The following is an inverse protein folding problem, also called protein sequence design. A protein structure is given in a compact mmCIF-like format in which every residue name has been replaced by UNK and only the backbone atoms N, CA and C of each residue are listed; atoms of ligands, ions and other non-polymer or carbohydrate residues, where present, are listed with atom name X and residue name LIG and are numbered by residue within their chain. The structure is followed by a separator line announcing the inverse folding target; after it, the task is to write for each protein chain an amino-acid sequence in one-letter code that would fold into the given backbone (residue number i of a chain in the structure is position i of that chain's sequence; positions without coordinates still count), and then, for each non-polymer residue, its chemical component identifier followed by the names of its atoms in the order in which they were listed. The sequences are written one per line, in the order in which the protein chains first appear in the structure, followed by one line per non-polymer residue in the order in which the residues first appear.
data_IF_536834104402
#
_entry.id   IF_536834104402
#
_cell.length_a   1.000
_cell.length_b   1.000
_cell.length_c   1.000
_cell.angle_alpha   90.00
_cell.angle_beta   90.00
_cell.angle_gamma   90.00
#
_symmetry.space_group_name_H-M   'P 1'
#
loop_
_entity.id
_entity.type
_entity.pdbx_description
1 polymer ?
#
# COMPACT_ATOMS: atom_id res chain seq x y z
N UNK A 1 -1.74 -3.92 11.27
CA UNK A 1 -2.25 -5.07 12.26
C UNK A 1 -2.15 -4.99 13.63
N UNK A 2 -1.20 -3.80 14.86
CA UNK A 2 -2.34 -3.59 15.46
C UNK A 2 -3.53 -3.08 16.46
N UNK A 3 -4.17 -2.68 15.46
CA UNK A 3 -6.01 -2.80 15.90
C UNK A 3 -6.47 -4.10 15.87
N UNK A 4 -6.07 -5.08 14.53
CA UNK A 4 -6.23 -6.45 14.39
C UNK A 4 -5.54 -7.70 16.04
N UNK A 5 -4.20 -7.10 16.41
CA UNK A 5 -3.98 -7.36 17.54
C UNK A 5 -4.34 -7.50 19.04
N UNK A 6 -4.81 -6.32 19.11
CA UNK A 6 -5.43 -5.91 19.96
C UNK A 6 -6.98 -6.46 20.01
N UNK A 7 -7.83 -6.70 18.97
CA UNK A 7 -8.95 -7.18 18.86
C UNK A 7 -8.87 -8.75 19.21
N UNK A 8 -7.92 -9.57 18.85
CA UNK A 8 -7.68 -11.02 18.75
C UNK A 8 -6.96 -11.08 20.52
N UNK A 9 -6.27 -10.20 21.14
CA UNK A 9 -5.77 -10.17 22.44
C UNK A 9 -6.83 -10.38 23.48
N UNK A 10 -7.72 -9.27 22.93
CA UNK A 10 -9.22 -9.08 23.71
C UNK A 10 -10.20 -10.33 23.76
N UNK A 11 -10.13 -11.37 22.74
CA UNK A 11 -10.87 -12.30 22.58
C UNK A 11 -10.14 -12.96 23.01
N UNK A 12 -8.90 -13.63 23.39
CA UNK A 12 -8.27 -14.45 23.85
C UNK A 12 -7.99 -14.83 25.47
N UNK A 13 -8.15 -12.92 25.63
CA UNK A 13 -9.06 -12.76 27.42
C UNK A 13 -9.80 -13.06 27.64
N UNK A 14 -10.57 -12.68 26.82
CA UNK A 14 -12.13 -12.91 26.89
C UNK A 14 -12.68 -14.09 27.75
N UNK A 15 -11.63 -15.55 26.55
CA UNK A 15 -11.70 -16.76 26.80
C UNK A 15 -11.13 -17.60 27.99
N UNK A 16 -10.37 -16.84 28.59
CA UNK A 16 -9.25 -17.07 29.51
C UNK A 16 -7.95 -17.85 28.86
N UNK A 17 -7.78 -17.00 27.67
CA UNK A 17 -6.58 -17.68 27.00
C UNK A 17 -5.52 -16.26 27.86
N UNK A 18 -4.13 -16.95 27.60
CA UNK A 18 -2.94 -16.47 28.10
C UNK A 18 -2.42 -15.92 27.00
N UNK A 19 -1.77 -14.15 26.56
CA UNK A 19 -1.67 -13.59 25.58
C UNK A 19 -0.16 -13.96 25.42
N UNK A 20 -0.07 -14.29 24.10
CA UNK A 20 1.21 -14.82 23.60
C UNK A 20 2.08 -13.85 23.19
N UNK A 21 1.58 -12.68 22.64
CA UNK A 21 3.01 -11.62 22.42
C UNK A 21 2.19 -10.53 23.07
N UNK A 22 2.41 -9.54 24.49
CA UNK A 22 2.34 -8.85 24.67
C UNK A 22 2.87 -7.71 24.35
N UNK A 23 1.82 -6.42 24.24
CA UNK A 23 2.02 -5.15 23.24
C UNK A 23 3.37 -4.57 23.47
N UNK A 24 4.31 -4.36 23.05
CA UNK A 24 5.76 -3.51 22.33
C UNK A 24 5.25 -2.32 22.20
N UNK A 25 5.84 -1.32 23.16
CA UNK A 25 5.66 0.19 23.03
C UNK A 25 6.36 1.04 22.27
N UNK A 26 8.02 0.58 22.44
CA UNK A 26 8.88 1.46 22.13
C UNK A 26 9.24 1.27 20.76
N UNK A 27 8.18 2.63 20.20
CA UNK A 27 8.73 3.52 18.99
C UNK A 27 10.14 3.71 18.59
N UNK A 28 11.13 3.94 19.41
CA UNK A 28 12.35 4.23 18.85
C UNK A 28 12.87 3.38 17.67
N UNK A 29 12.21 2.19 17.78
CA UNK A 29 12.86 1.55 16.62
C UNK A 29 12.68 1.77 15.02
N UNK A 30 11.23 2.50 15.09
CA UNK A 30 11.02 3.05 14.03
C UNK A 30 11.54 4.64 13.46
N UNK A 31 12.20 4.86 14.02
CA UNK A 31 12.83 6.39 14.41
C UNK A 31 13.53 6.53 12.85
N UNK A 32 13.59 8.18 12.50
CA UNK A 32 14.55 8.17 11.41
C UNK A 32 16.10 8.31 11.67
N UNK A 33 17.15 7.66 10.87
CA UNK A 33 18.43 7.79 11.36
C UNK A 33 18.70 9.49 11.97
N UNK A 34 20.21 9.63 12.72
CA UNK A 34 20.40 10.46 13.20
C UNK A 34 20.98 11.67 12.14
N UNK A 35 21.15 11.41 11.06
CA UNK A 35 21.36 12.02 9.67
C UNK A 35 20.37 11.59 8.83
N UNK A 36 19.52 12.13 8.70
CA UNK A 36 18.34 11.68 7.61
C UNK A 36 18.77 12.17 6.30
N UNK A 37 19.02 10.94 5.37
CA UNK A 37 19.25 10.27 3.72
C UNK A 37 18.51 10.13 3.11
N UNK A 38 17.91 10.47 2.21
CA UNK A 38 16.80 9.87 0.90
C UNK A 38 17.45 9.34 -0.09
N UNK A 39 17.67 8.14 -0.25
CA UNK A 39 18.29 7.20 -0.74
C UNK A 39 17.47 6.90 -2.22
N UNK A 40 16.50 7.59 -1.79
CA UNK A 40 15.53 7.11 -2.55
C UNK A 40 14.81 7.97 -3.43
N UNK A 41 14.00 7.99 -4.54
CA UNK A 41 13.20 8.81 -5.18
C UNK A 41 11.53 7.82 -4.06
N UNK A 42 10.85 8.97 -3.39
CA UNK A 42 9.86 8.37 -3.18
C UNK A 42 8.48 8.79 -3.58
N UNK A 43 7.89 8.44 -4.71
CA UNK A 43 6.74 8.91 -5.79
C UNK A 43 5.76 8.23 -4.90
N UNK A 44 5.25 7.60 -4.07
CA UNK A 44 4.03 7.58 -3.42
C UNK A 44 3.89 9.17 -2.02
N UNK A 45 4.97 9.38 -2.18
CA UNK A 45 4.39 10.92 -1.59
C UNK A 45 4.30 12.21 -2.60
N UNK A 46 4.52 12.09 -4.11
CA UNK A 46 3.81 12.86 -5.02
C UNK A 46 2.90 12.97 -5.21
N UNK A 47 1.89 14.35 -5.40
CA UNK A 47 1.08 14.20 -5.63
C UNK A 47 0.13 13.50 -6.99
N UNK A 48 -1.37 12.55 -6.45
CA UNK A 48 -1.67 11.69 -7.86
C UNK A 48 -1.47 12.81 -9.27
N UNK A 49 -1.14 12.07 -10.49
CA UNK A 49 -1.31 12.45 -11.84
C UNK A 49 -3.10 13.37 -11.91
N UNK A 50 -2.69 14.39 -12.33
CA UNK A 50 -4.13 15.05 -13.10
C UNK A 50 -4.90 14.41 -13.76
N UNK A 51 -6.53 14.07 -13.62
CA UNK A 51 -7.23 13.28 -14.42
C UNK A 51 -6.82 14.07 -15.53
N UNK A 52 -6.77 13.69 -16.73
CA UNK A 52 -7.18 14.59 -18.08
C UNK A 52 -8.95 14.80 -18.29
N UNK A 53 -10.09 13.85 -17.55
CA UNK A 53 -10.92 14.28 -17.69
C UNK A 53 -11.76 14.16 -16.30
N UNK A 54 -12.28 15.47 -16.00
CA UNK A 54 -12.82 15.20 -14.73
C UNK A 54 -13.94 14.34 -14.22
N UNK A 55 -13.71 13.71 -13.11
CA UNK A 55 -14.21 12.54 -12.75
C UNK A 55 -15.79 13.23 -11.60
N UNK A 56 -16.65 13.02 -12.34
CA UNK A 56 -18.13 13.41 -11.36
C UNK A 56 -18.25 13.04 -10.22
N UNK A 57 -17.57 13.11 -8.99
CA UNK A 57 -17.71 12.46 -7.84
C UNK A 57 -18.72 12.71 -6.59
N UNK A 58 -19.60 13.62 -7.36
CA UNK A 58 -21.09 13.65 -6.77
C UNK A 58 -21.55 12.66 -6.35
N UNK A 59 -21.77 11.93 -6.88
CA UNK A 59 -22.86 10.29 -7.10
C UNK A 59 -21.93 8.82 -6.56
N UNK A 60 -20.87 8.87 -5.68
CA UNK A 60 -20.25 7.53 -5.52
C UNK A 60 -21.11 6.41 -4.56
N UNK A 61 -21.21 5.32 -5.41
CA UNK A 61 -21.82 4.09 -4.58
C UNK A 61 -20.65 2.98 -4.12
N UNK A 62 -21.14 2.65 -3.14
CA UNK A 62 -20.59 1.27 -2.51
C UNK A 62 -21.02 -0.19 -2.83
N UNK A 63 -20.18 -0.64 -3.20
CA UNK A 63 -20.52 -1.88 -4.08
C UNK A 63 -19.55 -3.35 -3.38
N UNK A 64 -20.27 -4.49 -2.93
CA UNK A 64 -19.27 -5.42 -2.80
C UNK A 64 -19.55 -6.61 -3.71
N UNK A 65 -18.49 -6.85 -4.36
CA UNK A 65 -17.98 -7.96 -5.94
C UNK A 65 -17.36 -9.21 -4.70
N UNK A 66 -18.08 -10.15 -5.38
CA UNK A 66 -17.55 -11.41 -4.49
C UNK A 66 -16.81 -12.24 -6.16
N UNK A 67 -15.32 -12.52 -5.20
CA UNK A 67 -14.83 -13.63 -6.34
C UNK A 67 -14.66 -14.75 -5.83
N UNK A 68 -15.23 -15.63 -6.75
CA UNK A 68 -14.81 -17.02 -6.34
C UNK A 68 -13.48 -17.47 -6.83
N UNK A 69 -13.18 -18.69 -5.94
CA UNK A 69 -11.52 -19.10 -6.16
C UNK A 69 -11.29 -19.79 -7.83
N UNK A 70 -12.01 -20.24 -8.35
CA UNK A 70 -11.99 -20.65 -9.83
C UNK A 70 -11.89 -19.11 -10.42
N UNK A 71 -12.72 -18.38 -10.15
CA UNK A 71 -12.59 -17.09 -11.10
C UNK A 71 -10.92 -16.39 -10.35
N UNK A 72 -10.26 -16.75 -9.78
CA UNK A 72 -9.29 -16.16 -9.13
C UNK A 72 -7.95 -17.28 -10.18
N UNK A 73 -8.30 -18.15 -9.60
CA UNK A 73 -7.32 -19.20 -10.34
C UNK A 73 -7.58 -19.10 -11.48
N UNK A 74 -8.40 -18.98 -12.36
CA UNK A 74 -8.36 -18.02 -13.92
C UNK A 74 -7.72 -17.28 -13.90
N UNK A 75 -7.74 -15.83 -13.35
CA UNK A 75 -6.63 -15.28 -13.41
C UNK A 75 -5.47 -15.66 -13.24
N UNK A 76 -5.44 -15.68 -12.39
CA UNK A 76 -3.32 -16.60 -12.41
C UNK A 76 -3.36 -17.45 -13.49
N UNK A 77 -3.77 -18.56 -13.71
CA UNK A 77 -3.75 -19.22 -15.06
C UNK A 77 -3.14 -18.18 -16.24
N UNK A 78 -3.92 -17.16 -16.49
CA UNK A 78 -3.84 -16.14 -17.30
C UNK A 78 -2.99 -15.32 -16.88
N UNK A 79 -2.39 -15.42 -15.91
CA UNK A 79 -0.55 -14.55 -15.68
C UNK A 79 0.38 -15.39 -16.21
N UNK A 80 0.36 -16.73 -16.62
CA UNK A 80 1.35 -17.62 -17.00
C UNK A 80 1.20 -17.65 -18.44
N UNK A 81 0.73 -17.15 -19.24
CA UNK A 81 0.21 -16.91 -20.51
C UNK A 81 1.62 -16.22 -21.26
N UNK A 82 1.79 -16.66 -22.47
CA UNK A 82 3.24 -16.02 -22.90
C UNK A 82 4.18 -16.62 -22.50
N UNK A 83 4.58 -17.24 -21.79
CA UNK A 83 6.00 -17.80 -21.81
C UNK A 83 6.26 -17.17 -20.06
N UNK A 84 5.51 -16.24 -19.37
CA UNK A 84 5.99 -15.76 -17.91
C UNK A 84 5.94 -17.14 -17.13
N UNK A 85 7.07 -16.69 -16.13
CA UNK A 85 7.35 -17.90 -15.50
C UNK A 85 7.40 -17.62 -14.28
N UNK A 86 7.34 -16.12 -13.87
CA UNK A 86 7.31 -15.32 -12.16
C UNK A 86 5.70 -15.37 -11.94
N UNK A 87 5.59 -16.27 -10.46
CA UNK A 87 4.36 -16.60 -9.76
C UNK A 87 4.27 -15.33 -9.08
N UNK A 88 3.31 -14.71 -9.38
CA UNK A 88 2.79 -13.50 -8.41
C UNK A 88 1.44 -14.25 -7.58
N UNK A 89 1.67 -13.42 -6.50
CA UNK A 89 0.16 -13.98 -5.28
C UNK A 89 -1.18 -13.56 -6.11
N UNK A 90 -1.80 -14.00 -5.54
CA UNK A 90 -3.43 -13.80 -5.77
C UNK A 90 -4.05 -12.27 -5.44
N UNK A 91 -2.73 -11.64 -4.64
CA UNK A 91 -3.24 -10.05 -4.14
C UNK A 91 -2.81 -9.11 -5.64
N UNK A 92 -1.67 -9.43 -5.91
CA UNK A 92 -0.75 -8.55 -7.15
C UNK A 92 -1.58 -8.91 -8.55
N UNK A 93 -2.40 -10.38 -8.88
CA UNK A 93 -2.91 -10.42 -10.24
C UNK A 93 -4.15 -9.71 -10.20
N UNK A 94 -5.05 -9.90 -8.91
CA UNK A 94 -6.57 -9.20 -8.41
C UNK A 94 -6.04 -7.73 -8.60
N UNK A 95 -4.94 -7.29 -8.13
CA UNK A 95 -4.74 -6.03 -8.01
C UNK A 95 -4.80 -5.07 -9.57
N UNK A 96 -4.21 -5.93 -10.46
CA UNK A 96 -3.74 -5.93 -11.86
C UNK A 96 -5.00 -5.08 -12.30
N UNK A 97 -5.80 -6.40 -12.69
CA UNK A 97 -7.41 -6.70 -12.58
C UNK A 97 -8.43 -6.03 -12.46
N UNK A 98 -7.79 -5.47 -11.35
CA UNK A 98 -8.73 -4.11 -11.21
C UNK A 98 -8.54 -3.00 -11.17
N UNK A 99 -7.00 -3.03 -11.52
CA UNK A 99 -6.71 -1.49 -11.97
C UNK A 99 -7.62 -1.42 -14.12
N UNK A 100 -6.99 -2.74 -14.18
CA UNK A 100 -7.64 -3.19 -15.49
C UNK A 100 -8.98 -2.83 -16.02
N UNK A 101 -9.80 -2.93 -15.28
CA UNK A 101 -11.49 -2.84 -14.88
C UNK A 101 -11.34 -1.47 -15.00
N UNK A 102 -11.21 -0.36 -13.53
CA UNK A 102 -10.67 0.86 -13.45
C UNK A 102 -10.81 1.89 -14.26
N UNK A 103 -9.83 1.71 -15.24
CA UNK A 103 -9.18 2.37 -16.77
C UNK A 103 -10.25 2.28 -17.67
N UNK A 104 -10.59 0.53 -17.74
CA UNK A 104 -12.02 0.59 -18.80
C UNK A 104 -13.32 1.47 -18.00
N UNK A 105 -13.84 1.27 -17.29
CA UNK A 105 -14.79 1.63 -16.87
C UNK A 105 -14.58 3.33 -16.35
N UNK A 106 -14.03 4.31 -16.56
CA UNK A 106 -13.20 5.54 -16.53
C UNK A 106 -13.35 6.03 -17.80
N UNK A 107 -13.10 5.39 -19.06
CA UNK A 107 -12.92 5.53 -20.14
C UNK A 107 -11.33 6.46 -20.30
N UNK A 108 -10.32 5.73 -19.54
CA UNK A 108 -9.24 6.54 -19.39
C UNK A 108 -8.81 6.66 -20.90
N UNK A 109 -7.63 7.68 -21.44
CA UNK A 109 -7.37 7.94 -22.31
C UNK A 109 -5.77 7.18 -22.36
N UNK A 110 -5.17 6.83 -23.35
CA UNK A 110 -4.11 5.86 -23.09
C UNK A 110 -2.84 6.27 -22.45
N UNK A 111 -2.79 7.89 -22.51
CA UNK A 111 -1.63 8.62 -22.30
C UNK A 111 -1.60 8.62 -20.77
N UNK A 112 -2.62 8.68 -20.37
CA UNK A 112 -2.93 9.10 -18.85
C UNK A 112 -2.71 8.06 -17.56
N UNK A 113 -1.72 8.73 -16.76
CA UNK A 113 -1.28 7.64 -15.76
C UNK A 113 -2.02 7.46 -14.59
N UNK A 114 -2.24 5.95 -14.39
CA UNK A 114 -3.00 5.15 -13.37
C UNK A 114 -2.21 4.74 -12.37
N UNK A 115 -2.63 5.47 -11.07
CA UNK A 115 -1.41 5.34 -10.03
C UNK A 115 -2.11 4.49 -8.99
N UNK A 116 -1.66 3.14 -8.76
CA UNK A 116 -2.13 2.11 -7.41
C UNK A 116 -1.31 2.37 -6.48
N UNK A 117 -1.99 2.41 -5.23
CA UNK A 117 -1.15 2.31 -3.92
C UNK A 117 -1.88 1.64 -3.12
N UNK A 118 -0.62 0.72 -2.96
CA UNK A 118 -0.74 -0.62 -1.62
C UNK A 118 0.12 -0.61 -0.62
N UNK A 119 -1.10 -0.27 0.69
CA UNK A 119 -0.14 -0.86 2.55
C UNK A 119 0.20 -1.43 2.28
N UNK A 120 1.21 -1.90 2.63
CA UNK A 120 2.19 -2.78 2.93
C UNK A 120 2.81 -2.61 4.28
N UNK A 121 2.57 -3.73 5.13
CA UNK A 121 3.39 -4.11 6.42
C UNK A 121 4.77 -4.05 6.71
N UNK A 122 5.56 -3.10 7.32
CA UNK A 122 6.90 -2.87 6.97
C UNK A 122 7.23 -3.59 8.50
N UNK A 123 6.82 -4.68 9.35
CA UNK A 123 7.36 -5.10 10.68
C UNK A 123 8.07 -6.26 10.26
N UNK A 124 8.01 -6.99 9.53
CA UNK A 124 9.36 -8.13 8.52
C UNK A 124 9.77 -7.91 7.59
N UNK A 125 9.84 -6.41 7.30
CA UNK A 125 11.01 -5.71 6.49
C UNK A 125 12.01 -5.22 7.11
N UNK A 126 11.80 -4.53 8.01
CA UNK A 126 13.15 -4.28 8.82
C UNK A 126 13.86 -4.89 9.18
N UNK A 127 15.01 -4.68 9.65
CA UNK A 127 16.60 -5.71 9.83
C UNK A 127 17.12 -4.63 10.69
N UNK A 128 16.90 -5.37 12.05
CA UNK A 128 16.26 -6.73 12.74
C UNK A 128 14.59 -6.40 12.22
N UNK A 129 14.01 -7.58 12.32
CA UNK A 129 12.40 -7.40 12.03
C UNK A 129 12.05 -6.76 12.94
N UNK A 130 10.41 -6.16 13.22
CA UNK A 130 9.96 -5.40 14.54
C UNK A 130 9.35 -6.69 15.37
N UNK A 131 9.43 -6.26 16.67
CA UNK A 131 8.80 -7.12 17.38
C UNK A 131 7.75 -7.78 17.17
N UNK A 132 7.03 -9.03 17.13
CA UNK A 132 5.57 -9.56 16.72
C UNK A 132 4.42 -8.41 17.53
N UNK A 133 4.72 -8.13 18.89
CA UNK A 133 4.05 -7.23 19.42
C UNK A 133 4.14 -5.76 19.31
N UNK A 134 5.10 -5.40 18.34
CA UNK A 134 4.96 -3.80 18.35
C UNK A 134 3.54 -3.32 17.72
N UNK A 135 3.13 -2.48 19.16
CA UNK A 135 2.12 -1.66 18.69
C UNK A 135 2.46 -0.03 18.58
N UNK A 136 1.85 -0.03 17.32
CA UNK A 136 1.88 1.40 16.39
C UNK A 136 1.62 0.99 14.65
N UNK A 137 1.64 2.19 14.17
CA UNK A 137 1.44 2.06 12.50
C UNK A 137 2.59 1.50 11.86
N UNK A 138 2.84 1.04 10.80
CA UNK A 138 4.09 0.39 10.50
C UNK A 138 3.68 0.19 8.53
N UNK A 139 2.98 0.98 8.38
CA UNK A 139 2.39 0.68 7.17
C UNK A 139 3.10 1.59 6.15
N UNK A 140 3.62 1.05 5.31
CA UNK A 140 3.96 1.64 4.35
C UNK A 140 3.82 1.51 2.73
N UNK A 141 3.59 2.66 1.68
CA UNK A 141 2.85 2.80 0.71
C UNK A 141 3.77 2.16 -0.55
N UNK A 142 3.31 0.81 -1.16
CA UNK A 142 3.94 0.93 -2.42
C UNK A 142 3.13 1.58 -3.23
N UNK A 143 3.48 2.46 -4.09
CA UNK A 143 3.17 2.89 -5.52
C UNK A 143 3.80 2.19 -6.44
N UNK A 144 2.57 2.08 -7.77
CA UNK A 144 2.56 1.03 -9.14
C UNK A 144 2.41 2.69 -9.91
N UNK A 145 2.93 3.20 -11.13
CA UNK A 145 2.51 3.51 -12.05
C UNK A 145 2.22 3.46 -13.53
N UNK A 146 1.50 3.33 -14.13
CA UNK A 146 1.64 2.83 -15.12
C UNK A 146 0.30 3.40 -16.22
N UNK A 147 0.48 3.72 -17.66
CA UNK A 147 -0.45 4.40 -18.55
C UNK A 147 -1.63 3.61 -18.28
N UNK A 148 -2.82 4.35 -18.77
CA UNK A 148 -3.74 3.39 -19.28
C UNK A 148 -3.57 2.65 -20.39
N UNK A 149 -3.28 3.35 -21.37
CA UNK A 149 -2.83 1.67 -22.71
C UNK A 149 -1.73 1.20 -22.42
N UNK A 150 -0.94 1.17 -21.76
CA UNK A 150 -0.36 0.08 -21.06
C UNK A 150 -0.69 -1.21 -20.49
N UNK A 151 -2.06 -0.58 -19.46
CA UNK A 151 -2.65 -1.44 -19.23
C UNK A 151 -3.71 -1.94 -19.82
N UNK A 152 -4.33 -1.61 -20.65
CA UNK A 152 -5.64 -2.23 -21.18
C UNK A 152 -4.94 -2.95 -22.51
N UNK A 153 -3.74 -2.53 -23.10
CA UNK A 153 -2.81 -3.11 -23.91
C UNK A 153 -2.02 -4.86 -23.98
N UNK A 154 -1.35 -4.52 -22.67
CA UNK A 154 -0.46 -5.17 -22.28
C UNK A 154 -1.29 -6.52 -21.40
N UNK A 155 -0.25 -7.82 -21.57
CA UNK A 155 -0.91 -9.12 -21.00
C UNK A 155 -1.43 -9.22 -19.36
N UNK A 156 -1.92 -9.64 -18.86
CA UNK A 156 -3.13 -9.50 -18.20
C UNK A 156 -1.69 -9.91 -16.45
N UNK A 157 -0.78 -10.64 -16.95
CA UNK A 157 0.49 -10.34 -16.06
C UNK A 157 1.07 -8.92 -15.38
N UNK A 158 0.97 -7.95 -17.20
CA UNK A 158 2.28 -6.87 -16.91
C UNK A 158 1.66 -6.36 -15.43
N UNK A 159 0.31 -5.36 -15.86
CA UNK A 159 0.04 -5.02 -14.64
C UNK A 159 0.28 -5.47 -13.09
N UNK A 160 0.39 -6.75 -12.81
CA UNK A 160 0.97 -7.32 -11.77
C UNK A 160 2.51 -7.25 -11.14
N UNK A 161 3.38 -7.69 -12.69
CA UNK A 161 4.78 -7.56 -12.31
C UNK A 161 5.16 -6.48 -11.59
N UNK A 162 4.33 -5.26 -12.43
CA UNK A 162 4.82 -3.87 -11.52
C UNK A 162 4.40 -3.68 -9.95
N UNK A 163 2.88 -3.93 -9.83
CA UNK A 163 3.06 -4.01 -8.57
C UNK A 163 3.43 -5.11 -7.60
N UNK A 164 3.90 -5.99 -8.52
CA UNK A 164 4.94 -6.90 -7.82
C UNK A 164 6.57 -6.18 -6.88
N UNK A 165 6.86 -5.76 -8.23
CA UNK A 165 8.16 -4.67 -8.21
C UNK A 165 8.07 -3.62 -7.27
N UNK A 166 7.11 -2.55 -7.02
CA UNK A 166 6.74 -1.98 -5.98
C UNK A 166 6.74 -2.87 -4.90
N UNK A 167 6.32 -3.88 -4.31
CA UNK A 167 5.76 -4.47 -2.79
C UNK A 167 7.37 -4.97 -2.98
N UNK A 168 7.85 -5.28 -3.40
CA UNK A 168 9.55 -6.26 -3.74
C UNK A 168 10.13 -5.41 -2.85
N UNK A 169 10.33 -3.72 -3.84
CA UNK A 169 11.57 -2.36 -3.77
C UNK A 169 11.10 -1.95 -1.94
N UNK A 170 10.26 -2.15 -1.44
CA UNK A 170 9.80 -1.76 -0.04
C UNK A 170 10.28 -3.24 1.06
N UNK A 171 12.01 -2.63 0.55
CA UNK A 171 12.92 -3.49 1.57
C UNK A 171 13.65 -2.79 2.98
N UNK A 172 14.36 -2.63 3.54
CA UNK A 172 15.15 -2.49 4.76
C UNK A 172 15.35 -1.36 4.42
N UNK A 173 16.12 -0.72 3.23
CA UNK A 173 16.55 0.50 3.18
C UNK A 173 15.83 1.44 2.56
N UNK A 174 15.09 0.51 1.50
CA UNK A 174 13.68 1.52 1.14
C UNK A 174 13.17 2.17 2.03
N UNK A 175 12.91 1.61 3.32
CA UNK A 175 11.97 1.71 4.26
C UNK A 175 12.88 2.99 5.29
N UNK A 176 13.95 2.81 6.18
CA UNK A 176 15.09 3.55 6.45
C UNK A 176 14.50 4.66 5.63
N UNK A 177 14.94 4.81 4.00
CA UNK A 177 15.06 5.89 2.87
C UNK A 177 13.66 6.89 3.45
N UNK A 178 12.46 6.29 3.68
CA UNK A 178 11.13 6.80 3.31
C UNK A 178 11.11 7.61 4.61
N UNK A 179 11.75 6.79 6.35
CA UNK A 179 11.44 7.35 7.63
C UNK A 179 11.90 8.92 7.60
N UNK A 180 13.43 9.07 6.84
CA UNK A 180 14.27 9.89 6.62
C UNK A 180 13.83 10.90 5.52
N UNK A 181 13.05 10.43 4.87
CA UNK A 181 12.85 11.47 3.49
C UNK A 181 11.34 11.83 4.78
N UNK A 182 10.75 11.48 5.34
CA UNK A 182 8.98 11.89 6.17
C UNK A 182 9.94 12.93 7.30
N UNK A 183 10.89 12.68 7.80
CA UNK A 183 11.79 13.47 9.15
C UNK A 183 11.79 14.78 8.68
N UNK A 184 12.28 14.78 7.14
CA UNK A 184 13.27 16.06 6.85
C UNK A 184 11.37 17.10 6.13
N UNK A 185 10.41 16.61 5.54
CA UNK A 185 9.39 16.98 4.88
C UNK A 185 8.34 17.24 5.94
N UNK A 186 8.42 16.78 6.66
CA UNK A 186 6.75 16.89 7.57
C UNK A 186 7.47 17.56 8.81
N UNK A 187 8.57 17.36 9.41
CA UNK A 187 8.93 18.54 10.83
C UNK A 187 8.71 19.53 9.92
N UNK A 188 8.88 20.48 8.84
CA UNK A 188 8.71 21.92 8.66
C UNK A 188 7.85 22.51 8.06
N UNK A 189 6.55 21.79 7.78
CA UNK A 189 5.00 22.26 7.70
C UNK A 189 4.50 22.75 9.12
N UNK A 190 4.50 24.00 9.02
CA UNK A 190 3.77 25.30 10.93
C UNK A 190 2.26 24.75 9.95
N UNK A 191 1.41 24.62 10.51
CA UNK A 191 -0.13 24.44 10.86
C UNK A 191 -0.67 23.85 9.36
N UNK A 192 -1.48 22.54 9.27
CA UNK A 192 -2.27 22.41 8.30
C UNK A 192 -3.30 22.63 9.22
N UNK A 193 -4.29 23.69 8.69
CA UNK A 193 -5.57 24.12 8.89
C UNK A 193 -6.65 22.57 8.71
N UNK A 194 -6.96 22.43 10.15
CA UNK A 194 -8.44 21.74 9.98
C UNK A 194 -8.87 20.45 9.32
N UNK A 195 -9.08 19.45 9.96
CA UNK A 195 -9.61 18.04 9.82
C UNK A 195 -11.03 18.04 9.26
N UNK A 196 -11.80 18.66 8.28
CA UNK A 196 -12.81 18.26 7.63
C UNK A 196 -12.53 18.07 5.96
N UNK A 197 -12.18 17.69 5.15
CA UNK A 197 -12.33 17.66 4.04
C UNK A 197 -11.60 16.06 3.59
N UNK A 198 -10.54 15.26 4.15
CA UNK A 198 -10.18 14.35 3.55
C UNK A 198 -10.53 13.06 4.41
N UNK A 199 -11.42 12.28 4.56
CA UNK A 199 -11.83 11.38 5.17
C UNK A 199 -10.82 10.25 4.16
N UNK A 200 -10.02 10.55 3.00
CA UNK A 200 -8.65 9.21 2.82
C UNK A 200 -7.39 9.77 3.40
N UNK A 201 -7.32 10.64 4.69
CA UNK A 201 -6.02 10.19 5.07
C UNK A 201 -6.18 9.84 6.76
N UNK A 202 -6.50 8.73 6.29
CA UNK A 202 -5.73 7.79 7.87
C UNK A 202 -4.57 7.81 7.74
N UNK A 203 -3.85 8.40 8.29
CA UNK A 203 -1.91 8.35 8.40
C UNK A 203 -2.01 9.42 9.61
N UNK A 204 -2.31 9.23 10.60
CA UNK A 204 -1.35 10.52 11.60
C UNK A 204 0.03 10.27 11.28
N UNK A 205 0.82 11.12 11.47
CA UNK A 205 2.70 10.43 11.10
C UNK A 205 2.77 9.29 11.28
N UNK A 206 3.83 8.42 11.37
CA UNK A 206 4.60 7.30 12.03
C UNK A 206 5.03 8.08 13.24
N UNK A 207 5.04 8.86 13.52
CA UNK A 207 5.83 9.66 15.35
C UNK A 207 5.18 10.51 15.81
N UNK A 208 3.73 10.78 15.29
CA UNK A 208 3.18 11.51 16.56
C UNK A 208 2.57 11.23 17.70
N UNK A 209 2.50 12.18 18.89
CA UNK A 209 2.23 11.30 19.56
C UNK A 209 2.79 10.31 20.38
#
# INVERSE_FOLDING_TARGET
MSAVHFMNTWLDMARGIDITHPPFIDRTLIRARDKPQSLFEHREYHPAPTPQVPLDNTKTVNSIFKLTRDQLDTLKAKSKEDGNTVSYSSFEILSGHILKCLCKAQGMPDDQDAKITIPTDGRTRFQPPLPPGYFGNVIIRASAILTAGEIQSKPTWYAASIIHDAIVKMNNDYLKSVLDYLERHLVHKPDVPSFKENWYLINQPLTSW
#
